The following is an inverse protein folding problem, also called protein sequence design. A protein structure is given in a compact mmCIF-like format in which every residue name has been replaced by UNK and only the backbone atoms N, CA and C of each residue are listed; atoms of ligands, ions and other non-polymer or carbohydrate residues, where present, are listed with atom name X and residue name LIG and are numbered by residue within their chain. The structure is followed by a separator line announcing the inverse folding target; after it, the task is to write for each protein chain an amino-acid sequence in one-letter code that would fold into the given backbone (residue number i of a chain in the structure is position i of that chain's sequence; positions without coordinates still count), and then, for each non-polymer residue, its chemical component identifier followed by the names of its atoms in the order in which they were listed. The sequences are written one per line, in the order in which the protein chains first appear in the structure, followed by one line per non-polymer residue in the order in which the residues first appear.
data_IF_353030184664
#
_entry.id   IF_353030184664
#
_cell.length_a   1.000
_cell.length_b   1.000
_cell.length_c   1.000
_cell.angle_alpha   90.00
_cell.angle_beta   90.00
_cell.angle_gamma   90.00
#
_symmetry.space_group_name_H-M   'P 1'
#
loop_
_entity.id
_entity.type
_entity.pdbx_description
1 polymer ?
#
# COMPACT_ATOMS: atom_id res chain seq x y z
N UNK A 1 -10.79 -23.98 16.89
CA UNK A 1 -11.50 -22.56 16.82
C UNK A 1 -10.78 -21.40 15.97
N UNK A 2 -10.96 -21.46 14.53
CA UNK A 2 -10.70 -20.01 13.70
C UNK A 2 -11.17 -18.82 14.36
N UNK A 3 -9.81 -18.45 14.65
CA UNK A 3 -9.98 -16.99 15.05
C UNK A 3 -10.18 -16.14 13.69
N UNK A 4 -11.42 -15.96 13.22
CA UNK A 4 -11.89 -15.06 12.42
C UNK A 4 -11.26 -13.65 13.02
N UNK A 5 -10.28 -13.40 12.84
CA UNK A 5 -9.59 -11.52 13.62
C UNK A 5 -8.92 -11.14 12.97
N UNK A 6 -9.42 -10.43 12.07
CA UNK A 6 -8.45 -9.40 11.54
C UNK A 6 -7.14 -9.18 10.80
N UNK A 7 -7.20 -9.78 9.94
CA UNK A 7 -6.13 -9.03 8.72
C UNK A 7 -6.47 -7.75 8.00
N UNK A 8 -6.94 -7.01 9.15
CA UNK A 8 -7.19 -5.33 8.70
C UNK A 8 -5.84 -4.41 9.04
N UNK A 9 -5.49 -3.57 7.89
CA UNK A 9 -4.40 -2.75 8.45
C UNK A 9 -4.80 -1.87 9.30
N UNK A 10 -4.73 -1.97 10.49
CA UNK A 10 -5.59 -0.80 11.08
C UNK A 10 -5.31 0.37 10.98
N UNK A 11 -3.61 0.51 11.44
CA UNK A 11 -3.17 1.86 11.22
C UNK A 11 -1.94 1.67 9.94
N UNK A 12 -0.95 3.02 10.14
CA UNK A 12 0.36 2.95 9.68
C UNK A 12 1.32 1.82 9.90
N UNK A 13 1.35 1.73 11.73
CA UNK A 13 2.34 0.58 12.22
C UNK A 13 2.18 -0.91 11.92
N UNK A 14 0.85 -0.97 11.64
CA UNK A 14 0.35 -2.28 11.38
C UNK A 14 0.91 -3.14 9.62
N UNK A 15 0.56 -1.30 8.39
CA UNK A 15 1.14 -1.30 7.25
C UNK A 15 2.74 -1.06 7.18
N UNK A 16 3.04 -1.12 7.79
CA UNK A 16 4.61 -0.88 7.85
C UNK A 16 5.33 -2.20 8.43
N UNK A 17 4.72 -2.40 9.33
CA UNK A 17 5.30 -4.00 10.26
C UNK A 17 5.07 -5.06 9.00
N UNK A 18 3.58 -5.16 7.93
CA UNK A 18 3.23 -6.12 7.26
C UNK A 18 4.46 -6.15 5.44
N UNK A 19 4.57 -4.98 5.29
CA UNK A 19 5.71 -3.97 4.63
C UNK A 19 7.17 -4.86 4.82
N UNK A 20 7.44 -4.37 5.40
CA UNK A 20 8.75 -5.48 6.51
C UNK A 20 8.98 -6.79 6.56
N UNK A 21 7.68 -7.44 6.98
CA UNK A 21 7.98 -8.56 6.97
C UNK A 21 7.43 -9.47 5.46
N UNK A 22 6.88 -9.04 4.87
CA UNK A 22 7.05 -9.35 3.36
C UNK A 22 7.94 -8.88 2.82
N UNK A 23 8.80 -8.30 2.56
CA UNK A 23 9.90 -7.72 1.95
C UNK A 23 10.90 -7.84 1.63
N UNK A 24 12.20 -8.45 2.00
CA UNK A 24 13.18 -8.37 2.54
C UNK A 24 14.29 -7.10 2.18
N UNK A 25 14.93 -6.28 3.37
CA UNK A 25 15.11 -5.88 3.47
C UNK A 25 14.50 -4.17 2.93
N UNK A 26 13.47 -4.10 3.16
CA UNK A 26 12.18 -3.01 3.43
C UNK A 26 12.31 -2.50 4.49
N UNK A 27 12.84 -0.98 4.79
CA UNK A 27 12.84 -0.11 5.83
C UNK A 27 11.60 1.16 5.69
N UNK A 28 10.69 0.74 6.59
CA UNK A 28 9.44 1.18 6.02
C UNK A 28 9.28 2.68 6.44
N UNK A 29 9.11 3.42 5.92
CA UNK A 29 8.73 4.90 6.32
C UNK A 29 7.65 5.34 6.12
N UNK A 30 7.44 6.38 5.60
CA UNK A 30 5.78 7.20 5.81
C UNK A 30 4.58 6.10 5.19
N UNK A 31 3.48 6.45 5.70
CA UNK A 31 2.45 5.13 5.28
C UNK A 31 1.44 5.93 5.01
N UNK A 32 0.29 5.48 3.92
CA UNK A 32 -0.88 5.91 3.75
C UNK A 32 -1.58 4.63 3.70
N UNK A 33 -2.72 4.67 4.63
CA UNK A 33 -3.94 3.51 5.00
C UNK A 33 -5.21 4.17 4.10
N UNK A 34 -5.88 2.76 3.89
CA UNK A 34 -7.15 2.92 3.42
C UNK A 34 -7.89 3.36 4.25
N UNK A 35 -8.68 3.43 4.25
CA UNK A 35 -9.96 4.41 5.41
C UNK A 35 -10.97 3.18 5.75
N UNK A 36 -11.46 2.19 4.99
CA UNK A 36 -11.64 0.24 5.36
C UNK A 36 -10.74 -0.31 5.42
N UNK A 37 -9.67 0.19 5.19
CA UNK A 37 -9.01 -0.92 6.25
C UNK A 37 -8.20 -2.09 5.22
N UNK A 38 -8.87 -2.11 4.28
CA UNK A 38 -8.17 -2.96 2.81
C UNK A 38 -7.41 -2.79 2.22
N UNK A 39 -6.65 -1.86 1.96
CA UNK A 39 -5.39 -1.49 1.41
C UNK A 39 -4.16 -0.47 1.94
N UNK A 40 -2.82 -0.65 2.12
CA UNK A 40 -1.81 0.54 2.06
C UNK A 40 -1.12 0.53 1.19
N UNK A 41 -0.48 2.11 1.31
CA UNK A 41 1.22 2.34 0.62
C UNK A 41 2.17 2.51 1.68
N UNK A 42 3.15 1.90 1.65
CA UNK A 42 4.28 2.51 2.38
C UNK A 42 5.81 2.81 1.57
N UNK A 43 6.11 3.79 2.24
CA UNK A 43 7.31 4.60 1.19
C UNK A 43 8.41 3.70 1.88
N UNK A 44 9.55 3.48 0.95
CA UNK A 44 10.74 2.42 2.26
C UNK A 44 11.74 1.88 1.26
N UNK A 45 13.13 2.12 1.38
CA UNK A 45 14.07 1.69 0.40
C UNK A 45 14.44 1.99 -0.99
N UNK A 46 13.60 3.31 -1.33
CA UNK A 46 13.51 3.81 -2.47
C UNK A 46 12.53 3.30 -3.54
N UNK A 47 11.40 2.59 -2.99
CA UNK A 47 10.33 1.95 -3.30
C UNK A 47 8.79 2.19 -2.62
N UNK A 48 7.84 1.43 -3.32
CA UNK A 48 6.54 1.94 -2.39
C UNK A 48 6.45 0.46 -1.98
N UNK A 49 5.87 0.27 -1.31
CA UNK A 49 5.25 -1.59 -1.07
C UNK A 49 4.18 -0.85 -0.78
N UNK A 50 2.98 -1.65 -2.14
CA UNK A 50 1.24 -1.74 -2.20
C UNK A 50 0.76 -3.36 -1.04
N UNK A 51 0.11 -2.78 -0.62
CA UNK A 51 -0.55 -3.83 0.48
C UNK A 51 -1.96 -3.83 0.05
N UNK A 52 -2.93 -5.02 -0.48
CA UNK A 52 -3.81 -5.59 0.12
C UNK A 52 -4.25 -6.19 0.86
N UNK A 53 -6.08 -6.23 0.96
CA UNK A 53 -5.94 -7.54 1.58
C UNK A 53 -6.32 -9.01 1.37
N UNK A 54 -5.93 -10.06 0.94
CA UNK A 54 -6.84 -10.67 0.16
C UNK A 54 -6.76 -12.10 1.07
N UNK A 55 -8.25 -12.15 1.12
CA UNK A 55 -8.75 -13.27 2.47
C UNK A 55 -8.37 -12.86 3.58
N UNK A 56 -7.72 -14.00 4.53
CA UNK A 56 -7.41 -13.75 5.69
C UNK A 56 -5.80 -13.43 5.68
N UNK A 57 -5.43 -12.76 4.43
CA UNK A 57 -3.96 -12.64 4.39
C UNK A 57 -3.87 -10.90 4.03
N UNK A 58 -2.81 -10.72 4.26
CA UNK A 58 -2.13 -9.24 3.48
C UNK A 58 -1.08 -9.40 2.27
N UNK A 59 -1.53 -9.28 0.85
CA UNK A 59 -0.65 -9.66 0.12
C UNK A 59 0.32 -7.80 -0.28
N UNK A 60 1.75 -7.94 -0.39
CA UNK A 60 2.53 -6.97 -0.44
C UNK A 60 3.30 -6.98 -2.17
N UNK A 61 3.19 -6.33 -2.40
CA UNK A 61 4.14 -5.37 -3.44
C UNK A 61 4.96 -4.94 -3.62
N UNK A 62 6.16 -4.68 -4.27
CA UNK A 62 7.28 -3.60 -4.76
C UNK A 62 6.89 -3.32 -5.57
N UNK A 63 6.31 -1.84 -5.66
CA UNK A 63 6.41 -1.13 -6.89
C UNK A 63 7.72 0.26 -6.95
N UNK A 64 8.25 0.54 -8.17
CA UNK A 64 9.36 1.68 -8.21
C UNK A 64 7.85 2.66 -8.60
N UNK A 65 8.76 4.05 -7.34
CA UNK A 65 7.69 5.23 -8.49
C UNK A 65 8.83 5.63 -10.25
N UNK A 66 7.51 6.99 -10.90
CA UNK A 66 6.15 6.73 -10.10
C UNK A 66 5.63 5.95 -10.60
N UNK A 67 4.11 5.89 -9.46
CA UNK A 67 3.25 5.04 -9.17
C UNK A 67 2.34 5.59 -10.59
N UNK A 68 1.45 4.47 -11.24
CA UNK A 68 0.41 5.23 -11.91
C UNK A 68 -0.85 4.82 -11.31
N UNK A 69 -1.45 6.19 -10.77
CA UNK A 69 -2.27 6.71 -10.03
C UNK A 69 -3.37 6.98 -10.96
N UNK A 70 -5.02 6.65 -10.42
CA UNK A 70 -6.25 6.95 -10.97
C UNK A 70 -6.81 7.93 -10.06
N UNK A 71 -7.62 8.86 -10.29
CA UNK A 71 -8.52 9.43 -9.43
C UNK A 71 -9.83 8.51 -9.18
N UNK A 72 -10.54 8.32 -8.25
CA UNK A 72 -11.47 7.80 -8.30
C UNK A 72 -12.57 8.57 -7.44
N UNK A 73 -13.97 8.27 -7.12
CA UNK A 73 -15.19 9.40 -6.37
C UNK A 73 -14.61 8.93 -4.86
N UNK A 74 -14.41 7.75 -4.60
CA UNK A 74 -14.05 6.76 -3.53
C UNK A 74 -12.83 7.21 -3.14
N UNK A 75 -11.73 7.74 -3.62
CA UNK A 75 -10.35 7.64 -3.33
C UNK A 75 -9.10 7.55 -4.52
N UNK A 76 -8.01 6.55 -4.68
CA UNK A 76 -7.50 6.26 -5.37
C UNK A 76 -7.24 5.02 -5.95
N UNK A 77 -6.66 4.43 -6.62
CA UNK A 77 -6.80 3.71 -7.48
C UNK A 77 -4.74 3.35 -7.97
N UNK A 78 -4.40 2.58 -7.25
CA UNK A 78 -2.81 2.56 -7.84
C UNK A 78 -2.62 1.41 -8.47
N UNK A 79 -1.84 1.53 -10.15
CA UNK A 79 -1.78 0.13 -11.05
C UNK A 79 -0.66 -0.09 -10.28
N UNK A 80 -0.68 -1.56 -10.37
CA UNK A 80 0.78 -2.65 -9.84
C UNK A 80 1.27 -3.02 -11.11
N UNK A 81 0.33 -3.64 -12.28
CA UNK A 81 1.06 -3.79 -13.26
C UNK A 81 1.00 -5.43 -13.28
N UNK A 82 0.39 -6.13 -12.29
CA UNK A 82 0.79 -7.52 -12.17
C UNK A 82 -0.26 -8.09 -12.12
N UNK A 83 -1.29 -8.54 -13.21
CA UNK A 83 -2.32 -9.56 -13.79
C UNK A 83 -3.11 -10.00 -12.60
N UNK A 84 -2.20 -10.87 -11.50
CA UNK A 84 -2.67 -11.53 -10.55
C UNK A 84 -3.11 -11.11 -9.36
N UNK A 85 -1.86 -9.65 -8.84
CA UNK A 85 -2.31 -8.55 -8.02
C UNK A 85 -3.00 -7.53 -8.16
N UNK A 86 -3.27 -7.24 -9.55
CA UNK A 86 -4.53 -6.66 -9.81
C UNK A 86 -4.24 -4.83 -9.44
N UNK A 87 -5.12 -4.08 -9.59
CA UNK A 87 -4.73 -2.56 -8.98
C UNK A 87 -5.38 -2.80 -7.30
N UNK A 88 -5.11 -1.55 -7.08
CA UNK A 88 -5.45 -1.17 -5.63
C UNK A 88 -5.80 -0.34 -5.14
N UNK A 89 -7.05 -0.34 -4.75
CA UNK A 89 -7.98 0.48 -4.77
C UNK A 89 -7.81 1.40 -2.93
N UNK A 90 -7.25 2.52 -2.93
CA UNK A 90 -7.20 2.97 -1.60
C UNK A 90 -8.33 4.41 -1.20
N UNK A 91 -8.95 3.38 -0.14
CA UNK A 91 -10.43 4.44 0.20
C UNK A 91 -10.16 5.66 0.71
N UNK A 92 -11.15 7.01 1.19
CA UNK A 92 -10.45 7.97 1.35
C UNK A 92 -9.15 8.66 1.39
N UNK A 93 -8.47 8.12 -0.02
CA UNK A 93 -6.65 8.38 0.10
C UNK A 93 -6.72 9.10 -1.59
N UNK A 94 -6.37 10.61 -1.69
CA UNK A 94 -6.51 11.05 -2.60
C UNK A 94 -5.41 10.41 -3.33
N UNK A 95 -5.24 11.10 -4.65
CA UNK A 95 -4.34 11.25 -5.97
C UNK A 95 -2.62 12.15 -5.33
N UNK A 96 -3.54 13.09 -5.19
CA UNK A 96 -2.33 14.08 -4.71
C UNK A 96 -1.74 12.99 -3.14
N UNK A 97 -1.92 12.54 -2.46
CA UNK A 97 -1.54 12.23 -1.24
C UNK A 97 -0.38 11.21 -1.51
N UNK A 98 -1.03 10.46 -2.84
CA UNK A 98 -0.12 8.95 -3.22
C UNK A 98 0.71 9.63 -3.73
N UNK A 99 0.63 10.05 -4.55
CA UNK A 99 1.97 11.63 -5.28
C UNK A 99 3.01 12.27 -4.32
N UNK A 100 2.53 12.78 -3.06
CA UNK A 100 3.18 13.11 -1.83
C UNK A 100 3.91 12.17 -0.83
N UNK A 101 3.34 10.96 -1.50
CA UNK A 101 4.52 9.95 -0.25
C UNK A 101 5.17 9.57 -1.40
N UNK A 102 5.37 9.58 -2.74
CA UNK A 102 6.67 8.89 -3.73
C UNK A 102 7.62 9.98 -4.12
N UNK A 103 7.06 11.49 -3.67
CA UNK A 103 7.66 12.45 -4.79
C UNK A 103 9.20 12.49 -4.08
N UNK A 104 9.62 12.02 -2.75
CA UNK A 104 11.04 11.93 -1.89
C UNK A 104 11.57 11.26 -2.65
N UNK A 105 10.97 10.14 -3.48
CA UNK A 105 11.46 8.88 -4.08
C UNK A 105 12.13 8.86 -5.43
N UNK A 106 11.50 10.12 -5.90
CA UNK A 106 11.55 10.60 -7.74
C UNK A 106 12.30 11.30 -8.10
N UNK A 107 13.28 11.96 -6.73
CA UNK A 107 14.39 13.20 -7.01
C UNK A 107 15.86 12.46 -7.10
N UNK A 108 15.97 11.51 -7.50
CA UNK A 108 17.07 10.76 -7.65
C UNK A 108 17.52 11.16 -9.34
#
# INVERSE_FOLDING_TARGET
MLKLGQSRIANEDDARRFAEEALVGFEAGRALVSGDGGAALVAGSGAIAVLKRHGAQVAVRRLVPPLRVREAIEGATVETGERLFGPVVLFGITADQVHGLEAPLTLV
#
